data_IF_411632298409
#
_entry.id   IF_411632298409
#
_cell.length_a   1.000
_cell.length_b   1.000
_cell.length_c   1.000
_cell.angle_alpha   90.00
_cell.angle_beta   90.00
_cell.angle_gamma   90.00
#
_symmetry.space_group_name_H-M   'P 1'
#
loop_
_entity.id
_entity.type
_entity.pdbx_description
1 polymer ?
#
# COMPACT_ATOMS: atom_id res chain seq x y z
N UNK A 1 30.17 -27.61 17.65
CA UNK A 1 30.41 -26.07 17.19
C UNK A 1 30.66 -25.11 16.10
N UNK A 2 29.14 -24.56 16.78
CA UNK A 2 29.10 -23.61 15.43
C UNK A 2 29.94 -22.33 15.94
N UNK A 3 30.33 -21.95 14.63
CA UNK A 3 31.47 -20.75 15.24
C UNK A 3 30.32 -19.40 14.31
N UNK A 4 30.30 -18.13 15.66
CA UNK A 4 30.11 -17.12 15.47
C UNK A 4 30.83 -16.46 14.47
N UNK A 5 30.53 -16.03 12.78
CA UNK A 5 31.24 -14.58 12.01
C UNK A 5 31.11 -13.46 12.89
N UNK A 6 32.17 -13.05 13.11
CA UNK A 6 32.40 -11.99 13.93
C UNK A 6 32.11 -10.91 12.44
N UNK A 7 30.84 -10.21 12.27
CA UNK A 7 30.56 -8.88 11.83
C UNK A 7 31.71 -8.05 11.75
N UNK A 8 32.87 -7.61 10.91
CA UNK A 8 33.75 -6.69 11.25
C UNK A 8 33.23 -5.76 11.79
N UNK A 9 34.06 -4.73 12.99
CA UNK A 9 32.95 -3.72 13.61
C UNK A 9 33.53 -2.55 12.61
N UNK A 10 33.82 -2.38 11.65
CA UNK A 10 34.41 -1.47 10.59
C UNK A 10 33.44 -1.21 9.79
N UNK A 11 32.59 -2.67 9.08
CA UNK A 11 31.69 -2.59 8.10
C UNK A 11 30.18 -1.99 8.83
N UNK A 12 30.04 -1.96 10.25
CA UNK A 12 28.80 -1.74 10.74
C UNK A 12 28.82 -0.36 10.98
N UNK A 13 30.83 0.51 11.83
CA UNK A 13 30.72 1.87 11.65
C UNK A 13 30.53 2.27 10.17
N UNK A 14 30.96 1.89 9.02
CA UNK A 14 30.92 2.70 7.70
C UNK A 14 29.57 2.57 7.36
N UNK A 15 28.49 1.67 7.41
CA UNK A 15 27.24 1.71 7.48
C UNK A 15 26.15 2.68 8.51
N UNK A 16 26.74 2.42 9.74
CA UNK A 16 25.86 3.54 10.41
C UNK A 16 26.50 4.86 10.18
N UNK A 17 27.97 5.37 9.78
CA UNK A 17 27.93 6.66 8.79
C UNK A 17 27.14 7.14 7.69
N UNK A 18 27.00 5.82 7.17
CA UNK A 18 25.71 6.38 5.52
C UNK A 18 24.77 6.88 5.86
N UNK A 19 24.21 5.40 7.10
CA UNK A 19 23.23 6.04 7.55
C UNK A 19 23.03 7.23 8.21
N UNK A 20 23.75 7.46 9.10
CA UNK A 20 23.20 9.05 9.46
C UNK A 20 23.65 10.11 8.93
N UNK A 21 24.32 9.76 7.36
CA UNK A 21 24.30 10.94 6.90
C UNK A 21 22.99 10.88 5.94
N UNK A 22 22.57 9.31 5.42
CA UNK A 22 21.05 9.86 4.99
C UNK A 22 20.16 10.09 6.16
N UNK A 23 20.33 10.18 7.05
CA UNK A 23 19.22 10.40 7.89
C UNK A 23 18.94 12.14 8.55
N UNK A 24 20.40 12.38 7.85
CA UNK A 24 20.37 14.32 8.04
C UNK A 24 20.11 14.78 6.89
N UNK A 25 20.06 13.93 5.59
CA UNK A 25 19.47 14.34 4.45
C UNK A 25 18.11 14.38 3.91
N UNK A 26 16.89 13.58 5.22
CA UNK A 26 15.73 13.35 5.13
C UNK A 26 14.88 14.21 6.16
N UNK A 27 14.67 15.45 5.32
CA UNK A 27 14.24 16.31 6.00
C UNK A 27 12.62 15.98 6.17
N UNK A 28 11.80 15.82 7.43
CA UNK A 28 10.48 15.47 7.15
C UNK A 28 9.38 16.80 6.72
N UNK A 29 8.62 16.43 5.68
CA UNK A 29 7.69 17.06 5.89
C UNK A 29 6.53 17.08 7.41
N UNK A 30 6.00 18.11 7.64
CA UNK A 30 5.22 18.20 8.25
C UNK A 30 3.47 18.62 8.35
N UNK A 31 2.77 18.24 8.84
CA UNK A 31 1.30 18.90 8.29
C UNK A 31 0.55 18.84 10.32
N UNK A 32 -0.11 19.84 10.22
CA UNK A 32 -0.93 20.13 11.34
C UNK A 32 -2.49 19.80 10.95
N UNK A 33 -3.24 18.63 11.37
CA UNK A 33 -4.65 18.87 11.24
C UNK A 33 -5.44 18.95 12.49
N UNK A 34 -6.45 20.20 12.44
CA UNK A 34 -7.53 19.74 13.21
C UNK A 34 -8.32 18.73 13.74
N UNK A 35 -9.23 18.61 15.02
CA UNK A 35 -10.21 17.44 14.75
C UNK A 35 -11.38 17.01 13.92
N UNK A 36 -10.89 17.81 13.08
CA UNK A 36 -11.71 17.90 11.57
C UNK A 36 -11.60 17.33 10.24
N UNK A 37 -10.03 17.64 10.44
CA UNK A 37 -8.86 16.51 9.29
C UNK A 37 -8.47 18.25 8.67
N UNK A 38 -8.46 19.04 9.06
CA UNK A 38 -8.75 20.39 7.88
C UNK A 38 -7.02 20.57 8.39
N UNK A 39 -6.52 21.19 7.58
CA UNK A 39 -4.86 21.33 7.47
C UNK A 39 -4.93 22.82 8.57
N UNK A 40 -4.28 22.86 9.49
CA UNK A 40 -4.32 24.27 10.15
C UNK A 40 -2.98 25.01 10.47
N UNK A 41 -1.75 24.11 9.86
CA UNK A 41 -0.42 24.12 9.90
C UNK A 41 0.55 23.31 9.24
N UNK A 42 1.87 23.83 8.54
CA UNK A 42 2.49 23.26 7.78
C UNK A 42 4.26 23.20 7.90
N UNK A 43 5.30 22.54 8.01
CA UNK A 43 6.47 23.34 7.45
C UNK A 43 6.82 23.75 6.27
N UNK A 44 7.97 24.54 6.06
CA UNK A 44 8.67 24.78 4.73
C UNK A 44 9.13 23.55 4.06
N UNK A 45 9.21 22.54 4.71
CA UNK A 45 9.50 21.06 3.82
C UNK A 45 8.38 20.43 3.68
N UNK A 46 7.62 20.77 4.07
CA UNK A 46 6.17 20.21 3.18
C UNK A 46 5.90 21.05 2.37
N UNK A 47 5.64 22.50 2.33
CA UNK A 47 5.29 23.39 1.27
C UNK A 47 6.23 23.00 -0.29
N UNK A 48 7.42 22.96 -0.11
CA UNK A 48 8.53 22.38 -0.80
C UNK A 48 8.33 21.45 -1.82
N UNK A 49 7.50 19.93 -0.91
CA UNK A 49 7.81 18.59 -1.62
C UNK A 49 6.74 18.62 -2.34
N UNK A 50 5.48 19.45 -1.53
CA UNK A 50 4.35 18.98 -2.30
C UNK A 50 3.84 20.14 -3.41
N UNK A 51 4.69 21.40 -3.23
CA UNK A 51 4.47 22.12 -4.30
C UNK A 51 3.39 23.05 -4.54
N UNK A 52 2.72 23.34 -2.92
CA UNK A 52 1.51 23.90 -2.87
C UNK A 52 1.74 25.22 -2.13
N UNK A 53 1.24 26.33 -2.23
CA UNK A 53 1.23 27.55 -1.46
C UNK A 53 0.66 27.55 -0.08
N UNK A 54 1.01 27.93 0.92
CA UNK A 54 -0.18 27.66 2.11
C UNK A 54 -1.61 28.49 2.51
N UNK A 55 -1.30 29.41 1.88
CA UNK A 55 -2.67 29.97 1.70
C UNK A 55 -3.77 29.31 0.67
N UNK A 56 -3.32 28.14 -0.36
CA UNK A 56 -4.37 27.22 -1.03
C UNK A 56 -4.35 26.51 0.08
N UNK A 57 -4.27 26.06 1.06
CA UNK A 57 -4.38 24.66 1.78
C UNK A 57 -4.80 24.76 2.79
N UNK A 58 -4.51 25.81 3.66
CA UNK A 58 -5.07 25.97 5.51
C UNK A 58 -6.33 26.44 5.16
N UNK A 59 -7.00 25.21 6.01
CA UNK A 59 -8.37 25.14 6.12
C UNK A 59 -9.19 24.19 5.13
N UNK A 60 -8.30 23.90 4.10
CA UNK A 60 -8.61 22.48 3.20
C UNK A 60 -8.78 21.11 4.26
N UNK A 61 -9.59 20.56 3.85
CA UNK A 61 -10.03 19.03 4.40
C UNK A 61 -8.52 18.40 3.53
N UNK A 62 -8.01 17.53 4.80
CA UNK A 62 -6.74 16.90 3.85
C UNK A 62 -6.36 15.99 2.69
N UNK A 63 -8.41 15.18 2.91
CA UNK A 63 -8.51 14.66 1.63
C UNK A 63 -8.88 15.34 0.43
N UNK A 64 -9.30 16.15 0.50
CA UNK A 64 -9.17 17.01 -0.77
C UNK A 64 -8.33 17.53 -1.08
N UNK A 65 -7.09 17.84 -0.75
CA UNK A 65 -5.44 17.61 -1.32
C UNK A 65 -5.30 16.60 -1.64
N UNK A 66 -5.64 15.65 -1.61
CA UNK A 66 -4.82 14.59 -2.39
C UNK A 66 -5.94 13.92 -3.54
N UNK A 67 -5.17 13.53 -4.66
CA UNK A 67 -6.36 12.62 -5.61
C UNK A 67 -7.29 11.55 -5.22
N UNK A 68 -8.33 11.63 -5.80
CA UNK A 68 -9.44 11.33 -5.47
C UNK A 68 -9.33 9.79 -5.18
N UNK A 69 -8.25 8.67 -6.06
CA UNK A 69 -7.73 7.74 -6.00
C UNK A 69 -6.93 7.47 -4.15
N UNK A 70 -6.55 8.42 -3.39
CA UNK A 70 -6.11 8.00 -2.58
C UNK A 70 -6.83 8.58 -1.35
N UNK A 71 -8.12 8.85 -1.62
CA UNK A 71 -8.49 10.11 -0.25
C UNK A 71 -9.13 8.63 0.71
N UNK A 72 -9.99 7.82 0.22
CA UNK A 72 -10.10 6.75 1.01
C UNK A 72 -9.28 6.56 1.56
N UNK A 73 -8.02 5.37 1.50
CA UNK A 73 -7.30 5.92 2.70
C UNK A 73 -6.78 6.63 3.46
N UNK A 74 -6.63 8.21 3.51
CA UNK A 74 -6.85 9.16 4.02
C UNK A 74 -7.28 9.10 4.98
N UNK A 75 -8.87 9.05 4.49
CA UNK A 75 -9.91 8.78 5.37
C UNK A 75 -10.03 7.82 6.14
N UNK A 76 -9.62 6.18 6.01
CA UNK A 76 -9.11 5.37 6.74
C UNK A 76 -7.96 5.28 7.71
N UNK A 77 -7.20 6.17 7.38
CA UNK A 77 -6.65 6.60 8.30
C UNK A 77 -6.30 7.38 9.37
N UNK A 78 -6.98 8.56 8.90
CA UNK A 78 -7.98 9.39 10.44
C UNK A 78 -8.73 8.56 10.86
N UNK A 79 -10.04 7.63 10.59
CA UNK A 79 -10.58 7.13 11.20
C UNK A 79 -9.59 6.10 12.05
N UNK A 80 -8.64 5.39 11.95
CA UNK A 80 -7.97 4.79 12.29
C UNK A 80 -7.90 5.32 13.52
N UNK A 81 -7.35 6.63 13.89
CA UNK A 81 -6.98 7.08 15.11
C UNK A 81 -8.28 7.62 15.88
N UNK A 82 -9.38 7.65 15.00
CA UNK A 82 -10.43 8.23 15.73
C UNK A 82 -11.18 6.66 16.92
N UNK A 83 -10.70 5.35 16.65
CA UNK A 83 -11.22 4.70 17.68
C UNK A 83 -10.66 3.71 18.48
N UNK A 84 -9.45 4.78 18.93
CA UNK A 84 -8.54 4.28 20.24
C UNK A 84 -9.22 4.78 21.53
N UNK A 85 -10.35 4.14 22.14
CA UNK A 85 -11.22 4.35 23.16
C UNK A 85 -10.16 3.84 24.07
N UNK A 86 -9.50 3.44 24.56
CA UNK A 86 -8.87 2.50 25.54
C UNK A 86 -7.48 1.51 24.78
N UNK A 87 -6.30 2.25 24.33
CA UNK A 87 -5.36 0.54 24.58
C UNK A 87 -4.24 1.45 25.05
N UNK A 88 -3.63 1.40 25.88
CA UNK A 88 -2.06 1.96 26.31
C UNK A 88 -0.89 0.93 25.41
N UNK A 89 -1.37 1.49 24.55
CA UNK A 89 0.22 1.29 23.16
C UNK A 89 0.40 2.16 21.87
N UNK A 90 1.42 2.69 21.96
CA UNK A 90 2.25 3.54 21.41
C UNK A 90 1.85 3.46 19.92
N UNK A 91 1.11 4.19 19.42
CA UNK A 91 1.28 5.15 17.82
C UNK A 91 0.70 3.76 17.08
N UNK A 92 -0.17 3.94 16.14
CA UNK A 92 -0.06 3.37 14.90
C UNK A 92 1.30 2.54 14.10
N UNK A 93 1.43 1.63 13.68
CA UNK A 93 2.38 1.31 13.08
C UNK A 93 2.87 1.75 11.71
N UNK A 94 4.36 2.56 11.42
CA UNK A 94 4.43 3.45 10.24
C UNK A 94 3.77 3.01 8.87
N UNK A 95 2.81 3.72 8.45
CA UNK A 95 2.45 3.21 6.70
C UNK A 95 3.25 3.69 5.96
N UNK A 96 3.99 3.15 5.19
CA UNK A 96 4.44 3.54 3.98
C UNK A 96 3.49 3.30 3.04
N UNK A 97 3.56 5.05 2.20
CA UNK A 97 1.90 5.38 1.73
C UNK A 97 2.73 6.20 0.46
N UNK A 98 3.34 5.41 -0.51
CA UNK A 98 2.90 6.20 -2.33
C UNK A 98 2.06 6.64 -2.39
N UNK A 99 2.39 8.50 -2.25
CA UNK A 99 1.79 9.60 -3.16
C UNK A 99 1.79 10.04 -4.17
N UNK A 100 1.05 9.36 -5.45
CA UNK A 100 1.22 9.79 -6.83
C UNK A 100 1.55 11.81 -6.40
N UNK A 101 2.13 12.22 -5.87
CA UNK A 101 2.63 13.28 -7.00
C UNK A 101 3.91 13.32 -7.95
N UNK A 102 3.39 13.03 -9.28
CA UNK A 102 4.36 12.95 -10.24
C UNK A 102 5.52 12.78 -10.16
N UNK A 103 5.94 11.22 -10.09
CA UNK A 103 7.39 10.68 -10.03
C UNK A 103 7.95 10.86 -8.58
N UNK A 104 7.10 10.98 -7.17
CA UNK A 104 7.57 11.02 -6.24
C UNK A 104 6.94 9.96 -5.28
N UNK A 105 7.81 9.18 -4.09
CA UNK A 105 7.64 8.43 -2.96
C UNK A 105 7.30 8.64 -1.68
N UNK A 106 6.89 9.02 -1.29
CA UNK A 106 6.18 9.85 0.31
C UNK A 106 6.59 8.26 1.00
N UNK A 107 6.88 8.79 1.91
CA UNK A 107 6.50 7.15 3.64
C UNK A 107 5.87 8.50 4.48
N UNK A 108 4.52 8.29 5.02
CA UNK A 108 3.78 8.71 5.81
C UNK A 108 4.00 8.32 7.32
N UNK A 109 3.28 8.90 8.11
CA UNK A 109 3.19 9.14 9.90
C UNK A 109 2.19 9.98 10.07
N UNK A 110 1.42 9.05 11.22
CA UNK A 110 -0.03 9.77 11.72
C UNK A 110 -0.03 9.66 12.65
N UNK A 111 -0.16 10.90 14.00
CA UNK A 111 -0.31 10.53 15.15
C UNK A 111 -0.95 12.04 16.14
N UNK A 112 -1.73 11.05 16.57
CA UNK A 112 -2.95 11.75 17.57
C UNK A 112 -2.37 12.89 18.25
N UNK A 113 -2.77 14.19 18.42
CA UNK A 113 -2.08 15.18 19.24
C UNK A 113 -3.02 15.99 20.32
N UNK A 114 -2.47 16.14 21.37
CA UNK A 114 -3.23 16.44 22.72
C UNK A 114 -2.84 17.65 23.63
N UNK A 115 -3.97 18.28 23.38
CA UNK A 115 -3.95 19.80 24.13
C UNK A 115 -3.16 19.43 25.74
N UNK A 116 -3.64 20.83 26.21
CA UNK A 116 -2.80 21.08 27.49
C UNK A 116 -4.28 20.07 28.41
N UNK A 117 -5.45 20.18 27.69
CA UNK A 117 -6.71 19.86 28.77
C UNK A 117 -6.78 17.86 28.79
N UNK A 118 -5.40 17.41 27.90
CA UNK A 118 -5.53 16.53 28.02
C UNK A 118 -6.51 15.46 26.44
N UNK A 119 -7.17 16.49 26.43
CA UNK A 119 -8.10 16.41 25.37
C UNK A 119 -7.45 15.74 23.79
N UNK A 120 -7.79 15.51 23.08
CA UNK A 120 -7.47 15.18 21.85
C UNK A 120 -7.67 16.10 20.78
N UNK A 121 -6.85 17.37 20.29
CA UNK A 121 -6.83 18.51 19.59
C UNK A 121 -6.50 18.57 18.06
N UNK A 122 -6.57 16.99 17.41
CA UNK A 122 -6.50 16.82 15.78
C UNK A 122 -5.22 15.86 15.86
N UNK A 123 -4.78 15.69 14.72
CA UNK A 123 -3.40 15.37 14.20
C UNK A 123 -2.23 15.79 13.75
N UNK A 124 -0.48 14.97 13.83
CA UNK A 124 -0.16 15.79 13.36
C UNK A 124 0.81 14.48 11.62
N UNK A 125 0.46 15.08 10.71
CA UNK A 125 0.96 14.05 9.51
C UNK A 125 2.24 14.54 9.35
N UNK A 126 3.44 13.50 9.20
CA UNK A 126 4.51 13.49 9.26
C UNK A 126 5.09 12.22 7.82
N UNK A 127 5.89 13.29 6.75
CA UNK A 127 6.09 12.64 5.90
C UNK A 127 7.63 12.33 5.02
N UNK A 128 8.30 11.63 4.75
CA UNK A 128 9.26 11.44 4.12
C UNK A 128 9.44 11.09 2.56
N UNK A 129 10.23 12.28 1.99
CA UNK A 129 10.43 12.23 0.21
C UNK A 129 11.76 10.85 -0.08
N UNK A 130 11.17 9.69 -0.24
CA UNK A 130 12.00 8.91 -0.76
C UNK A 130 12.18 8.59 -1.73
N UNK A 131 12.17 9.14 -3.23
CA UNK A 131 12.25 9.60 -4.07
C UNK A 131 13.56 9.32 -4.58
N UNK A 132 14.33 9.62 -4.02
CA UNK A 132 15.80 9.32 -4.46
C UNK A 132 16.40 8.28 -3.98
N UNK A 133 15.91 7.67 -3.09
CA UNK A 133 16.63 6.75 -2.59
C UNK A 133 16.09 5.10 -2.95
N UNK A 134 14.63 5.13 -3.66
CA UNK A 134 13.89 4.61 -4.76
C UNK A 134 14.48 4.54 -6.07
N UNK A 135 14.98 5.86 -6.91
CA UNK A 135 15.44 5.48 -7.76
C UNK A 135 17.00 5.32 -8.06
N UNK A 136 17.78 5.26 -6.89
CA UNK A 136 18.93 4.94 -6.89
C UNK A 136 19.55 3.47 -6.19
N UNK A 137 17.95 2.43 -6.27
CA UNK A 137 18.87 1.20 -5.97
C UNK A 137 18.37 0.13 -7.21
N UNK A 138 18.90 0.39 -8.43
CA UNK A 138 19.23 -1.03 -8.99
C UNK A 138 20.12 -1.25 -8.29
N UNK A 139 20.83 -1.52 -7.03
CA UNK A 139 21.84 -2.17 -6.64
C UNK A 139 21.99 -3.29 -8.04
N UNK A 140 23.11 -4.10 -8.61
CA UNK A 140 23.66 -4.71 -8.81
C UNK A 140 23.41 -5.95 -8.10
N UNK A 141 22.19 -6.79 -8.38
CA UNK A 141 22.05 -8.27 -7.68
C UNK A 141 22.47 -9.24 -8.52
N UNK A 142 23.94 -9.74 -7.87
CA UNK A 142 24.27 -11.24 -8.74
C UNK A 142 23.36 -12.23 -8.74
N UNK A 143 23.01 -12.28 -10.42
CA UNK A 143 22.29 -13.24 -10.54
C UNK A 143 20.74 -13.33 -10.07
N UNK A 144 19.69 -13.13 -11.54
CA UNK A 144 17.88 -13.08 -11.14
C UNK A 144 18.24 -14.23 -10.27
N UNK A 145 17.52 -14.29 -8.75
CA UNK A 145 17.16 -14.97 -7.60
C UNK A 145 15.50 -14.91 -8.61
N UNK A 146 15.01 -16.23 -8.33
CA UNK A 146 13.83 -15.67 -8.80
C UNK A 146 12.96 -14.85 -7.77
N UNK A 147 12.15 -14.17 -7.46
CA UNK A 147 11.32 -13.78 -6.33
C UNK A 147 10.69 -14.66 -5.59
N UNK A 148 10.79 -14.81 -4.74
CA UNK A 148 10.33 -16.02 -3.67
C UNK A 148 8.88 -16.28 -3.71
N UNK A 149 8.17 -17.25 -3.70
CA UNK A 149 6.92 -17.08 -3.06
C UNK A 149 6.82 -17.48 -2.21
N UNK A 150 5.12 -16.40 -2.18
CA UNK A 150 4.47 -15.60 -0.85
C UNK A 150 4.16 -17.52 -0.08
N UNK A 151 4.15 -17.28 1.37
CA UNK A 151 3.27 -18.09 2.32
C UNK A 151 2.04 -17.81 2.41
N UNK A 152 2.18 -16.44 2.75
CA UNK A 152 0.39 -15.81 3.14
C UNK A 152 0.64 -14.21 2.48
N UNK A 153 -0.56 -14.07 2.36
CA UNK A 153 -0.64 -12.46 1.90
C UNK A 153 -0.90 -11.54 2.44
N UNK A 154 0.39 -11.00 3.05
CA UNK A 154 0.37 -9.43 3.64
C UNK A 154 -0.59 -8.57 3.42
N UNK A 155 -1.42 -7.75 4.06
CA UNK A 155 -2.72 -7.02 3.96
C UNK A 155 -3.20 -6.22 5.27
N UNK A 156 -3.28 -5.05 5.35
CA UNK A 156 -3.16 -3.88 6.37
C UNK A 156 -5.19 -4.39 6.54
N UNK A 157 -5.32 -3.94 7.90
CA UNK A 157 -6.94 -4.07 8.92
C UNK A 157 -6.60 -3.60 9.88
N UNK A 158 -7.26 -2.38 10.53
CA UNK A 158 -7.12 -2.40 11.94
C UNK A 158 -5.92 -1.85 12.56
N UNK A 159 -4.88 -0.91 11.86
CA UNK A 159 -3.93 -0.56 12.12
C UNK A 159 -2.65 -1.60 12.34
N UNK A 160 -3.20 -2.92 12.10
CA UNK A 160 -2.00 -4.06 11.83
C UNK A 160 -1.75 -4.84 10.57
N UNK A 161 -0.60 -5.24 10.52
CA UNK A 161 -0.58 -6.51 9.18
C UNK A 161 -0.81 -8.31 9.54
N UNK A 162 -2.33 -7.89 9.12
CA UNK A 162 -3.11 -9.18 8.65
C UNK A 162 -2.47 -10.19 7.69
N UNK A 163 -2.27 -11.73 8.13
CA UNK A 163 -1.31 -12.47 6.58
C UNK A 163 -2.28 -13.43 6.80
N UNK A 164 -2.97 -13.36 5.42
CA UNK A 164 -4.11 -14.00 4.99
C UNK A 164 -3.54 -15.14 4.11
N UNK A 165 -4.24 -16.51 4.31
CA UNK A 165 -3.79 -17.46 3.68
C UNK A 165 -4.70 -17.05 1.93
N UNK A 166 -3.86 -17.47 1.16
CA UNK A 166 -4.01 -17.10 0.03
C UNK A 166 -5.29 -18.57 -0.57
N UNK A 167 -5.66 -19.29 0.18
CA UNK A 167 -6.56 -20.02 -0.02
C UNK A 167 -8.39 -19.33 -0.12
N UNK A 168 -7.85 -18.52 0.75
CA UNK A 168 -9.32 -17.24 1.19
C UNK A 168 -9.31 -16.29 0.13
N UNK A 169 -8.34 -15.91 -0.37
CA UNK A 169 -8.39 -14.87 -1.15
C UNK A 169 -9.26 -15.05 -2.60
N UNK A 170 -10.10 -14.21 -2.54
CA UNK A 170 -10.59 -14.89 -4.35
C UNK A 170 -10.34 -13.66 -5.21
N UNK A 171 -9.67 -12.61 -5.22
CA UNK A 171 -9.92 -11.82 -6.05
C UNK A 171 -8.74 -10.46 -5.42
N UNK A 172 -8.06 -9.94 -6.92
CA UNK A 172 -7.22 -8.78 -6.06
C UNK A 172 -7.68 -7.72 -6.73
N UNK A 173 -7.63 -6.74 -7.06
CA UNK A 173 -8.05 -5.48 -7.45
C UNK A 173 -6.79 -3.91 -7.64
N UNK A 174 -6.30 -4.07 -8.68
CA UNK A 174 -5.03 -2.68 -8.72
C UNK A 174 -6.53 -1.55 -8.60
N UNK A 175 -5.46 -0.99 -7.21
CA UNK A 175 -6.36 0.58 -7.58
C UNK A 175 -4.76 1.36 -7.06
N UNK A 176 -4.77 2.28 -7.86
CA UNK A 176 -3.65 3.17 -7.99
C UNK A 176 -2.40 2.35 -7.35
N UNK A 177 -1.37 2.77 -6.84
CA UNK A 177 -0.17 1.77 -6.53
C UNK A 177 -0.47 0.55 -5.49
N UNK A 178 -1.09 -0.17 -5.46
CA UNK A 178 -1.47 -1.17 -4.81
C UNK A 178 -2.72 -1.81 -4.98
N UNK A 179 -3.00 -2.58 -4.04
CA UNK A 179 -4.03 -3.96 -4.28
C UNK A 179 -4.91 -4.25 -3.17
N UNK A 180 -6.15 -3.67 -3.76
CA UNK A 180 -7.01 -4.26 -3.20
C UNK A 180 -7.34 -5.75 -3.45
N UNK A 181 -7.49 -6.38 -1.88
CA UNK A 181 -7.58 -7.44 -1.40
C UNK A 181 -8.71 -8.20 -1.46
N UNK A 182 -9.46 -8.90 -1.61
CA UNK A 182 -10.86 -9.55 -1.13
C UNK A 182 -10.56 -10.88 -0.64
N UNK A 183 -11.11 -11.11 0.69
CA UNK A 183 -11.91 -12.35 1.07
C UNK A 183 -12.87 -12.59 1.52
N UNK A 184 -14.02 -13.38 1.40
CA UNK A 184 -15.85 -12.75 1.38
C UNK A 184 -16.49 -11.92 1.29
N UNK A 185 -15.99 -11.29 0.20
CA UNK A 185 -16.44 -10.13 -0.44
C UNK A 185 -15.82 -8.60 0.78
N UNK A 186 -15.12 -8.89 1.66
CA UNK A 186 -14.10 -7.87 2.41
C UNK A 186 -13.36 -7.53 1.59
N UNK A 187 -13.03 -6.34 1.44
CA UNK A 187 -12.01 -5.66 1.07
C UNK A 187 -10.54 -5.21 1.95
N UNK A 188 -9.38 -5.80 1.74
CA UNK A 188 -8.20 -5.58 2.08
C UNK A 188 -7.22 -4.83 1.43
N UNK A 189 -6.33 -4.24 2.54
CA UNK A 189 -5.17 -2.93 1.69
C UNK A 189 -3.73 -4.31 1.37
N UNK A 190 -3.60 -4.86 0.51
CA UNK A 190 -1.91 -5.14 0.57
C UNK A 190 -1.04 -3.83 -0.51
N UNK A 191 0.41 -3.71 0.05
CA UNK A 191 0.92 -2.89 -0.40
C UNK A 191 1.97 -2.87 -1.67
N UNK A 192 1.65 -4.57 -2.28
CA UNK A 192 2.47 -4.99 -3.55
C UNK A 192 1.51 -4.57 -4.42
N UNK A 193 2.17 -4.34 -5.43
CA UNK A 193 1.27 -3.95 -6.53
C UNK A 193 1.11 -5.44 -7.66
N UNK A 194 0.08 -5.56 -8.88
CA UNK A 194 -0.08 -6.59 -9.11
C UNK A 194 0.81 -7.33 -9.76
N UNK A 195 1.60 -6.82 -10.17
CA UNK A 195 2.99 -6.91 -11.14
C UNK A 195 4.01 -7.91 -10.02
N UNK A 196 4.29 -7.25 -8.86
CA UNK A 196 4.55 -7.87 -7.70
C UNK A 196 4.04 -9.36 -7.45
N UNK A 197 3.08 -8.87 -7.22
CA UNK A 197 1.73 -10.21 -6.84
C UNK A 197 1.78 -11.78 -7.71
N UNK A 198 1.95 -10.85 -9.13
CA UNK A 198 2.30 -12.36 -10.34
C UNK A 198 3.18 -12.75 -10.50
N UNK A 199 4.65 -11.83 -9.76
CA UNK A 199 6.02 -12.86 -9.68
C UNK A 199 5.82 -13.84 -8.56
N UNK A 200 5.10 -13.55 -7.57
CA UNK A 200 4.95 -14.14 -6.24
C UNK A 200 4.29 -15.31 -5.72
N UNK A 201 3.19 -14.65 -6.67
CA UNK A 201 1.68 -15.66 -6.13
C UNK A 201 2.04 -17.29 -7.24
N UNK A 202 1.26 -18.00 -6.73
CA UNK A 202 1.11 -19.41 -7.48
C UNK A 202 0.22 -19.69 -8.83
N UNK A 203 0.99 -19.22 -10.02
CA UNK A 203 0.85 -19.33 -11.38
C UNK A 203 -0.47 -20.05 -11.89
N UNK A 204 -0.82 -20.86 -10.94
CA UNK A 204 -1.63 -21.92 -11.63
C UNK A 204 -2.79 -21.62 -10.36
N UNK A 205 -3.21 -20.87 -9.57
CA UNK A 205 -4.01 -20.39 -8.86
C UNK A 205 -4.48 -19.16 -8.75
N UNK A 206 -3.29 -18.04 -9.25
CA UNK A 206 -3.87 -16.94 -9.29
C UNK A 206 -3.30 -16.49 -10.93
N UNK A 207 -4.44 -16.23 -10.97
CA UNK A 207 -4.56 -15.74 -12.60
C UNK A 207 -4.67 -14.29 -12.78
N UNK A 208 -3.78 -13.61 -14.09
CA UNK A 208 -4.31 -11.94 -13.76
C UNK A 208 -4.91 -11.82 -15.46
N UNK A 209 -6.24 -11.46 -15.01
CA UNK A 209 -7.24 -11.92 -16.28
C UNK A 209 -7.49 -10.18 -17.01
N UNK A 210 -7.09 -9.66 -16.47
CA UNK A 210 -7.19 -8.05 -16.70
C UNK A 210 -6.13 -6.91 -16.50
N UNK A 211 -5.89 -5.95 -16.43
CA UNK A 211 -5.09 -4.98 -16.48
C UNK A 211 -4.70 -4.89 -14.90
N UNK A 212 -6.17 -4.51 -14.49
CA UNK A 212 -6.35 -4.22 -12.84
C UNK A 212 -6.74 -5.51 -12.18
N UNK A 213 -7.10 -6.25 -12.70
CA UNK A 213 -7.83 -7.71 -11.90
C UNK A 213 -6.87 -8.90 -12.31
N UNK A 214 -6.58 -10.00 -10.87
CA UNK A 214 -5.95 -10.83 -11.08
C UNK A 214 -7.18 -12.21 -9.74
N UNK A 215 -7.01 -12.71 -10.49
CA UNK A 215 -8.57 -13.90 -9.65
C UNK A 215 -7.71 -15.28 -9.26
N UNK A 216 -7.91 -15.19 -8.43
CA UNK A 216 -7.81 -17.30 -7.61
C UNK A 216 -8.64 -17.81 -8.56
N UNK A 217 -8.36 -18.69 -9.62
CA UNK A 217 -9.35 -19.67 -9.69
C UNK A 217 -10.04 -20.67 -9.48
N UNK A 218 -9.39 -21.41 -8.09
CA UNK A 218 -10.20 -21.91 -7.39
C UNK A 218 -11.82 -21.09 -7.04
N UNK A 219 -11.97 -20.33 -7.05
CA UNK A 219 -13.16 -19.23 -6.93
C UNK A 219 -13.49 -19.24 -8.36
N UNK A 220 -13.33 -19.51 -9.26
CA UNK A 220 -13.70 -19.39 -10.71
C UNK A 220 -15.25 -20.46 -10.45
N UNK A 221 -16.86 -19.64 -10.82
CA UNK A 221 -17.32 -20.54 -10.87
C UNK A 221 -18.10 -20.16 -12.48
N UNK A 222 -18.18 -19.48 -13.19
CA UNK A 222 -18.83 -19.25 -14.65
C UNK A 222 -17.81 -18.08 -15.68
N UNK A 223 -17.76 -18.52 -16.88
CA UNK A 223 -17.29 -17.69 -18.03
C UNK A 223 -18.53 -17.18 -18.18
N UNK A 224 -18.82 -15.50 -18.53
CA UNK A 224 -19.89 -15.32 -19.33
C UNK A 224 -19.56 -14.33 -20.11
N UNK A 225 -20.38 -14.44 -21.40
CA UNK A 225 -19.83 -13.32 -22.68
C UNK A 225 -21.22 -12.33 -22.09
N UNK A 226 -20.38 -10.93 -22.19
CA UNK A 226 -20.95 -9.74 -22.60
C UNK A 226 -20.57 -9.11 -23.93
N UNK A 227 -21.58 -9.17 -24.92
CA UNK A 227 -21.43 -8.49 -26.13
C UNK A 227 -20.10 -9.10 -26.63
N UNK A 228 -18.97 -8.42 -26.57
CA UNK A 228 -17.49 -8.86 -27.39
C UNK A 228 -16.67 -9.46 -25.88
N UNK A 229 -17.20 -8.97 -24.89
CA UNK A 229 -15.74 -9.13 -23.69
C UNK A 229 -16.68 -10.77 -22.79
N UNK A 230 -15.69 -10.81 -22.28
CA UNK A 230 -15.24 -12.13 -21.07
C UNK A 230 -15.60 -11.62 -20.17
N UNK A 231 -16.36 -12.66 -19.17
CA UNK A 231 -16.47 -12.07 -17.72
C UNK A 231 -16.03 -13.25 -16.97
N UNK A 232 -15.26 -13.17 -15.83
CA UNK A 232 -15.04 -14.51 -14.98
C UNK A 232 -16.39 -14.33 -13.68
N UNK A 233 -17.12 -14.72 -13.48
CA UNK A 233 -17.87 -14.91 -12.36
C UNK A 233 -17.57 -15.99 -11.38
N UNK A 234 -17.56 -15.36 -9.90
CA UNK A 234 -16.60 -15.90 -8.97
C UNK A 234 -17.87 -16.21 -8.01
N UNK A 235 -17.27 -17.49 -7.28
CA UNK A 235 -17.86 -18.05 -6.02
C UNK A 235 -17.75 -17.00 -4.75
N UNK A 236 -18.11 -16.54 -4.93
CA UNK A 236 -18.53 -15.30 -3.61
C UNK A 236 -20.02 -14.92 -3.21
N UNK A 237 -20.34 -14.64 -2.01
CA UNK A 237 -21.64 -13.87 -2.04
C UNK A 237 -22.64 -13.43 -3.01
N UNK A 238 -21.43 -12.23 -3.91
CA UNK A 238 -22.31 -11.83 -4.36
C UNK A 238 -22.10 -11.81 -6.20
N UNK A 239 -21.65 -13.50 -6.58
CA UNK A 239 -21.42 -13.67 -7.52
C UNK A 239 -20.76 -12.58 -8.69
N UNK A 240 -19.42 -12.05 -8.05
CA UNK A 240 -19.04 -11.47 -8.12
C UNK A 240 -17.77 -11.53 -9.95
N UNK A 241 -18.59 -10.32 -10.48
CA UNK A 241 -18.23 -10.23 -12.37
C UNK A 241 -17.03 -9.63 -12.45
N UNK A 242 -15.91 -10.49 -12.68
CA UNK A 242 -14.60 -9.46 -13.37
C UNK A 242 -14.42 -9.23 -14.66
N UNK A 243 -14.14 -8.34 -15.50
CA UNK A 243 -13.90 -8.26 -16.49
C UNK A 243 -12.43 -9.30 -16.84
N UNK A 244 -12.83 -9.81 -18.36
CA UNK A 244 -11.12 -10.68 -18.94
C UNK A 244 -10.78 -9.69 -20.20
N UNK A 245 -9.43 -9.25 -20.13
CA UNK A 245 -9.14 -8.28 -21.62
C UNK A 245 -9.17 -9.59 -22.86
N UNK A 246 -9.68 -8.53 -23.57
CA UNK A 246 -9.20 -9.42 -25.06
C UNK A 246 -8.48 -10.91 -25.12
N UNK A 247 -6.91 -9.89 -25.18
CA UNK A 247 -6.06 -10.47 -25.02
C UNK A 247 -5.44 -11.57 -24.28
N UNK A 248 -6.21 -11.90 -23.02
CA UNK A 248 -6.65 -13.16 -21.73
C UNK A 248 -7.73 -13.89 -21.88
N UNK A 249 -8.62 -13.55 -23.00
CA UNK A 249 -9.68 -14.01 -22.86
C UNK A 249 -9.52 -15.87 -24.00
N UNK A 250 -8.41 -16.10 -24.74
CA UNK A 250 -7.98 -17.47 -25.39
C UNK A 250 -7.47 -18.26 -23.85
N UNK A 251 -6.81 -17.32 -23.43
CA UNK A 251 -5.95 -18.23 -22.00
C UNK A 251 -7.12 -18.59 -21.21
N UNK A 252 -7.75 -17.86 -20.55
CA UNK A 252 -8.66 -18.62 -19.61
C UNK A 252 -9.71 -19.33 -20.04
N UNK A 253 -9.95 -19.52 -21.65
CA UNK A 253 -11.28 -20.28 -22.04
C UNK A 253 -10.33 -21.57 -22.11
N UNK A 254 -8.77 -21.58 -22.76
CA UNK A 254 -7.83 -22.67 -22.77
C UNK A 254 -7.59 -23.22 -21.52
N UNK A 255 -7.57 -22.45 -20.09
CA UNK A 255 -7.55 -23.01 -18.87
C UNK A 255 -8.72 -23.93 -18.66
N UNK A 256 -9.62 -23.74 -18.50
CA UNK A 256 -11.34 -24.69 -18.58
C UNK A 256 -11.68 -25.07 -19.74
N UNK A 257 -11.13 -25.54 -20.51
CA UNK A 257 -11.01 -26.51 -21.88
C UNK A 257 -12.04 -25.97 -22.92
N UNK A 258 -12.58 -24.85 -22.42
CA UNK A 258 -13.07 -23.87 -23.90
C UNK A 258 -13.10 -23.41 -24.98
N UNK A 259 -12.60 -24.15 -25.34
CA UNK A 259 -11.63 -24.37 -27.02
C UNK A 259 -12.49 -24.11 -28.16
#
# INVERSE_FOLDING_TARGET
MIQHHPVSRQAFRSSMQSFEHKLQQFDPGIIWLDTTNQVTAMNAVAIRILGVRPGDVLGQEVLQLHPEKSRGKIAWLLESTHEADGCPVKSPPPMTMMINIPDRVLLIKLSRMYGQDGGPTGACLVFYDLTEVTSTEVVEETAPARPRQLLKLPVYKNQRVMLLNLKEVVRLRAEGHYTEVYKNGAPYLCNLSLADLEGRLDPERFMRVHRSHMVNLDFAAALERDGDQYQLVLQDDHETRVPVSRGNAPRVRALFGLG
#
